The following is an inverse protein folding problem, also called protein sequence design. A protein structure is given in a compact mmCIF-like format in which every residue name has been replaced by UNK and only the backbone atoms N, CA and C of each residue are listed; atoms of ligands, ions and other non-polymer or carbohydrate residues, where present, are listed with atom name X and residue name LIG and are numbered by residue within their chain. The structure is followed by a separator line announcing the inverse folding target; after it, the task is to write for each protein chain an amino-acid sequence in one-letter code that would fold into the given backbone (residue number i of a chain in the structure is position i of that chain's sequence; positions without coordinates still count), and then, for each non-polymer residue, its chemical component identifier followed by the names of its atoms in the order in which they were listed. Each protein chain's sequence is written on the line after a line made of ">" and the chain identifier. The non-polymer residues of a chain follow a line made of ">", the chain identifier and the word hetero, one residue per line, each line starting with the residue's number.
data_IF_211343714804
#
_entry.id   IF_211343714804
#
_cell.length_a   1.000
_cell.length_b   1.000
_cell.length_c   1.000
_cell.angle_alpha   90.00
_cell.angle_beta   90.00
_cell.angle_gamma   90.00
#
_symmetry.space_group_name_H-M   'P 1'
#
loop_
_entity.id
_entity.type
_entity.pdbx_description
1 polymer ?
#
# COMPACT_ATOMS: atom_id res chain seq x y z
N UNK A 1 -72.40 -32.38 -12.76
CA UNK A 1 -71.14 -32.22 -12.38
C UNK A 1 -69.74 -31.41 -13.14
N UNK A 2 -69.32 -30.01 -12.94
CA UNK A 2 -68.71 -28.97 -13.23
C UNK A 2 -67.48 -29.33 -12.55
N UNK A 3 -66.43 -30.24 -12.79
CA UNK A 3 -64.86 -30.45 -12.52
C UNK A 3 -63.94 -29.25 -12.23
N UNK A 4 -63.52 -28.33 -11.50
CA UNK A 4 -62.49 -27.68 -11.28
C UNK A 4 -61.58 -28.28 -11.56
N UNK A 5 -60.75 -27.59 -12.29
CA UNK A 5 -58.99 -27.68 -12.41
C UNK A 5 -58.10 -26.57 -11.68
N UNK A 6 -58.03 -26.65 -10.32
CA UNK A 6 -56.79 -25.51 -9.63
C UNK A 6 -55.70 -25.71 -10.74
N UNK A 7 -55.13 -24.60 -11.36
CA UNK A 7 -53.84 -24.58 -11.92
C UNK A 7 -52.62 -24.23 -10.71
N UNK A 8 -51.75 -24.71 -9.93
CA UNK A 8 -50.50 -24.45 -9.55
C UNK A 8 -49.78 -23.89 -10.10
N UNK A 9 -49.69 -22.73 -10.17
CA UNK A 9 -48.41 -21.42 -10.17
C UNK A 9 -47.27 -21.84 -9.26
N UNK A 10 -46.31 -22.58 -10.03
CA UNK A 10 -44.76 -22.51 -9.48
C UNK A 10 -44.16 -21.49 -9.80
N UNK A 11 -44.22 -19.98 -8.80
CA UNK A 11 -43.01 -19.18 -8.90
C UNK A 11 -41.67 -19.90 -8.68
N UNK A 12 -41.08 -20.17 -9.64
CA UNK A 12 -39.71 -20.51 -9.36
C UNK A 12 -38.50 -19.16 -9.15
N UNK A 13 -38.64 -19.00 -7.70
CA UNK A 13 -37.06 -18.35 -7.05
C UNK A 13 -36.00 -18.59 -7.88
N UNK A 14 -35.49 -17.98 -8.95
CA UNK A 14 -34.11 -18.02 -9.33
C UNK A 14 -33.33 -17.12 -9.14
N UNK A 15 -32.25 -17.91 -7.92
CA UNK A 15 -31.57 -16.70 -7.22
C UNK A 15 -30.25 -16.64 -8.00
N UNK A 16 -30.26 -15.68 -9.16
CA UNK A 16 -29.39 -14.96 -9.76
C UNK A 16 -27.81 -15.09 -8.85
N UNK A 17 -27.44 -16.07 -9.44
CA UNK A 17 -25.60 -16.03 -9.29
C UNK A 17 -24.93 -14.88 -9.03
N UNK A 18 -24.88 -14.14 -8.15
CA UNK A 18 -23.66 -13.03 -8.57
C UNK A 18 -22.46 -13.45 -9.14
N UNK A 19 -22.21 -13.37 -10.58
CA UNK A 19 -21.14 -13.58 -11.16
C UNK A 19 -19.52 -12.81 -10.24
N UNK A 20 -19.04 -13.65 -9.65
CA UNK A 20 -17.88 -13.62 -8.89
C UNK A 20 -16.97 -12.76 -10.01
N UNK A 21 -16.55 -11.56 -9.99
CA UNK A 21 -16.10 -10.74 -10.71
C UNK A 21 -14.54 -11.25 -10.64
N UNK A 22 -13.27 -11.25 -11.39
CA UNK A 22 -11.65 -11.50 -11.13
C UNK A 22 -11.24 -10.61 -9.56
N UNK A 23 -10.59 -11.36 -9.07
CA UNK A 23 -10.50 -10.72 -7.68
C UNK A 23 -9.40 -9.82 -7.85
N UNK A 24 -9.63 -8.34 -7.29
CA UNK A 24 -8.80 -7.52 -7.48
C UNK A 24 -7.54 -7.38 -6.99
N UNK A 25 -6.34 -7.26 -7.93
CA UNK A 25 -5.37 -7.06 -7.37
C UNK A 25 -4.59 -6.14 -6.52
N UNK A 26 -3.68 -6.85 -5.72
CA UNK A 26 -3.10 -5.22 -5.34
C UNK A 26 -1.67 -5.80 -4.98
N UNK A 27 -0.88 -4.75 -5.55
CA UNK A 27 0.75 -5.06 -4.93
C UNK A 27 1.28 -4.23 -4.02
N UNK A 28 1.68 -4.90 -2.99
CA UNK A 28 2.60 -4.75 -2.18
C UNK A 28 3.80 -4.50 -1.89
N UNK A 29 4.65 -2.98 -2.04
CA UNK A 29 6.16 -3.16 -1.99
C UNK A 29 6.39 -2.74 -0.99
N UNK A 30 6.98 -3.84 -0.22
CA UNK A 30 8.30 -3.40 0.87
C UNK A 30 9.31 -2.88 0.63
N UNK A 31 9.73 -0.98 1.23
CA UNK A 31 10.31 -0.03 0.57
C UNK A 31 11.54 -0.58 1.00
N UNK A 32 12.86 -0.44 -0.21
CA UNK A 32 13.71 -0.37 0.69
C UNK A 32 14.65 -2.05 0.30
N UNK A 33 15.71 -2.28 0.55
CA UNK A 33 16.20 -3.42 1.04
C UNK A 33 17.85 -3.18 1.48
N UNK A 34 18.62 -4.43 2.01
CA UNK A 34 19.68 -4.01 2.83
C UNK A 34 20.90 -3.18 2.73
N UNK A 35 20.48 -3.59 1.29
CA UNK A 35 21.88 -2.41 0.44
C UNK A 35 21.47 -1.67 -0.62
N UNK A 36 22.15 -0.43 0.13
CA UNK A 36 21.43 1.26 -0.90
C UNK A 36 22.27 0.37 -2.40
N UNK A 37 21.62 0.98 -3.33
CA UNK A 37 21.75 1.10 -4.87
C UNK A 37 21.75 2.75 -5.34
N UNK A 38 22.76 3.08 -5.26
CA UNK A 38 22.95 4.29 -5.75
C UNK A 38 23.36 4.70 -7.50
N UNK A 39 23.24 3.72 -8.20
CA UNK A 39 23.07 3.91 -9.55
C UNK A 39 21.81 4.71 -9.77
N UNK A 40 21.45 5.41 -10.88
CA UNK A 40 20.35 6.66 -10.86
C UNK A 40 19.17 6.01 -11.97
N UNK A 41 18.21 6.47 -12.09
CA UNK A 41 17.12 6.14 -12.94
C UNK A 41 16.45 7.41 -13.26
N UNK A 42 15.79 7.76 -14.40
CA UNK A 42 15.00 9.23 -14.73
C UNK A 42 13.52 9.02 -13.70
N UNK A 43 13.36 9.98 -13.00
CA UNK A 43 12.25 10.64 -12.46
C UNK A 43 10.78 10.15 -12.90
N UNK A 44 10.65 10.39 -14.22
CA UNK A 44 9.37 9.81 -15.31
C UNK A 44 9.64 9.55 -16.20
N UNK A 45 8.90 9.37 -17.19
CA UNK A 45 9.35 8.48 -18.78
C UNK A 45 9.82 9.66 -19.79
N UNK A 46 10.78 9.95 -19.95
CA UNK A 46 11.28 11.28 -21.15
C UNK A 46 12.43 11.63 -20.07
N UNK A 47 12.14 12.09 -19.33
CA UNK A 47 12.71 12.72 -17.76
C UNK A 47 14.28 12.67 -18.55
N UNK A 48 15.27 13.94 -18.47
CA UNK A 48 16.50 14.02 -18.11
C UNK A 48 17.03 14.06 -16.54
N UNK A 49 15.78 14.56 -15.92
CA UNK A 49 15.73 14.54 -14.34
C UNK A 49 16.50 12.99 -13.49
N UNK A 50 17.34 12.86 -13.16
CA UNK A 50 17.64 11.56 -12.38
C UNK A 50 17.69 11.57 -11.36
N UNK A 51 17.18 10.73 -10.37
CA UNK A 51 17.81 10.28 -8.94
C UNK A 51 18.40 8.84 -8.52
N UNK A 52 18.56 8.13 -7.50
CA UNK A 52 19.39 7.33 -7.32
C UNK A 52 18.00 5.99 -6.87
N UNK A 53 18.47 5.01 -7.06
CA UNK A 53 17.57 4.08 -7.63
C UNK A 53 17.26 3.41 -5.69
N UNK A 54 17.96 3.39 -4.85
CA UNK A 54 17.33 3.18 -3.66
C UNK A 54 19.00 3.89 -2.76
N UNK A 55 18.24 4.96 -1.64
CA UNK A 55 19.44 5.43 -0.78
C UNK A 55 20.00 4.28 0.20
N UNK A 56 18.89 2.95 0.59
CA UNK A 56 19.19 1.89 1.48
C UNK A 56 18.09 2.16 2.55
N UNK A 57 16.80 3.34 3.09
CA UNK A 57 15.98 3.70 4.11
C UNK A 57 16.87 3.77 5.26
N UNK A 58 16.10 4.02 6.22
CA UNK A 58 16.84 4.67 7.70
C UNK A 58 16.10 3.49 8.41
N UNK A 59 16.64 3.66 9.60
CA UNK A 59 17.15 2.53 10.83
C UNK A 59 16.81 3.21 11.71
N UNK A 60 16.38 2.31 12.74
CA UNK A 60 15.86 2.82 13.96
C UNK A 60 16.99 3.36 15.13
N UNK A 61 16.64 4.07 15.34
CA UNK A 61 17.77 5.41 16.90
C UNK A 61 17.71 4.63 17.62
N UNK A 62 17.45 3.69 18.26
CA UNK A 62 17.44 3.02 19.90
C UNK A 62 17.62 1.33 19.25
N UNK A 63 16.28 1.00 18.51
CA UNK A 63 16.75 -0.31 18.30
C UNK A 63 17.65 -1.09 17.45
N UNK A 64 17.85 -0.35 16.55
CA UNK A 64 19.06 -0.52 15.62
C UNK A 64 18.10 -1.23 14.13
N UNK A 65 16.86 -1.30 13.96
CA UNK A 65 16.45 -2.50 12.87
C UNK A 65 16.26 -1.37 11.85
N UNK A 66 16.69 -2.13 10.82
CA UNK A 66 16.56 -1.42 8.89
C UNK A 66 15.24 -1.30 9.02
N UNK A 67 15.20 -0.19 8.22
CA UNK A 67 13.28 0.08 7.38
C UNK A 67 13.34 -1.39 6.66
N UNK A 68 14.17 -1.39 6.26
CA UNK A 68 13.79 -2.68 4.82
C UNK A 68 13.10 -3.87 5.98
N UNK A 69 13.75 -4.54 6.78
CA UNK A 69 13.06 -5.07 7.85
C UNK A 69 11.66 -4.75 8.21
N UNK A 70 11.56 -3.93 8.90
CA UNK A 70 10.24 -3.34 9.31
C UNK A 70 9.32 -3.74 8.07
N UNK A 71 9.62 -2.81 6.84
CA UNK A 71 8.60 -3.16 6.16
C UNK A 71 7.89 -3.84 5.45
N UNK A 72 8.88 -4.77 5.14
CA UNK A 72 8.63 -6.43 4.95
C UNK A 72 7.66 -7.01 5.91
N UNK A 73 8.04 -6.95 7.19
CA UNK A 73 7.39 -7.31 8.18
C UNK A 73 6.06 -7.44 8.66
N UNK A 74 5.59 -5.92 8.12
CA UNK A 74 4.14 -5.03 8.01
C UNK A 74 3.92 -5.49 6.51
N UNK A 75 4.74 -5.72 5.56
CA UNK A 75 3.89 -6.23 4.23
C UNK A 75 3.71 -7.55 4.34
N UNK A 76 4.10 -8.47 5.08
CA UNK A 76 4.15 -9.83 4.68
C UNK A 76 2.75 -10.19 5.71
N UNK A 77 2.34 -9.57 6.84
CA UNK A 77 1.55 -9.52 7.92
C UNK A 77 0.09 -9.26 6.88
N UNK A 78 0.21 -8.14 6.21
CA UNK A 78 -0.85 -7.63 4.86
C UNK A 78 -0.57 -8.37 4.04
N UNK A 79 -0.20 -9.20 3.41
CA UNK A 79 -0.39 -9.98 2.67
C UNK A 79 -1.30 -11.07 2.85
N UNK A 80 -0.97 -11.52 3.87
CA UNK A 80 -1.64 -12.82 4.47
C UNK A 80 -3.38 -11.89 4.91
N UNK A 81 -3.72 -10.89 5.44
CA UNK A 81 -5.10 -10.42 5.86
C UNK A 81 -5.68 -9.96 4.14
N UNK A 82 -4.76 -9.70 3.42
CA UNK A 82 -5.97 -9.22 2.01
C UNK A 82 -5.64 -10.66 1.33
N UNK A 83 -5.07 -11.97 1.55
CA UNK A 83 -5.50 -12.83 0.92
C UNK A 83 -6.69 -13.82 1.42
N UNK A 84 -6.78 -13.87 3.01
CA UNK A 84 -7.89 -14.19 3.45
C UNK A 84 -9.44 -13.29 3.20
N UNK A 85 -9.32 -12.13 2.66
CA UNK A 85 -10.16 -11.42 2.01
C UNK A 85 -10.33 -11.38 0.91
N UNK A 86 -9.80 -12.45 -0.11
CA UNK A 86 -10.15 -12.72 -1.38
C UNK A 86 -9.75 -11.68 -2.19
N UNK A 87 -8.59 -10.98 -1.71
CA UNK A 87 -7.65 -9.90 -2.79
C UNK A 87 -6.77 -10.78 -3.48
N UNK A 88 -6.33 -10.77 -4.49
CA UNK A 88 -5.14 -11.23 -5.29
C UNK A 88 -3.77 -10.15 -4.81
N UNK A 89 -2.51 -11.00 -3.99
CA UNK A 89 -1.12 -10.05 -3.82
C UNK A 89 0.07 -10.36 -4.45
N UNK A 90 0.10 -9.61 -4.98
CA UNK A 90 2.13 -9.63 -5.65
C UNK A 90 2.57 -8.69 -4.81
N UNK A 91 3.73 -9.27 -4.44
CA UNK A 91 4.88 -8.26 -3.68
C UNK A 91 6.19 -8.19 -4.55
N UNK A 92 6.45 -7.46 -4.13
CA UNK A 92 7.84 -6.91 -5.35
C UNK A 92 8.92 -7.14 -4.60
N UNK A 93 9.09 -7.79 -3.55
CA UNK A 93 10.08 -9.10 -2.53
C UNK A 93 9.21 -9.36 -1.18
N UNK A 94 10.03 -10.58 -1.24
CA UNK A 94 9.82 -11.15 0.04
C UNK A 94 10.45 -11.64 0.73
N UNK A 95 11.93 -10.94 0.91
CA UNK A 95 12.87 -11.16 1.87
C UNK A 95 13.68 -9.60 1.75
N UNK A 96 14.56 -9.73 2.38
CA UNK A 96 15.54 -8.55 2.69
C UNK A 96 17.10 -8.88 2.89
N UNK A 97 17.62 -9.53 1.83
CA UNK A 97 18.97 -9.80 0.97
C UNK A 97 19.72 -9.47 0.17
N UNK A 98 19.39 -9.04 -0.11
CA UNK A 98 20.09 -8.21 -1.51
C UNK A 98 20.41 -6.37 -1.34
N UNK A 99 20.68 -6.12 -2.77
CA UNK A 99 21.07 -4.85 -3.50
C UNK A 99 19.41 -4.24 -3.74
N UNK A 100 18.56 -3.02 -3.39
CA UNK A 100 17.45 -3.00 -3.38
C UNK A 100 17.40 -3.13 -5.45
N UNK A 101 16.12 -3.22 -5.60
CA UNK A 101 15.68 -3.00 -7.07
C UNK A 101 14.94 -1.71 -6.97
N UNK A 102 15.71 -0.95 -8.44
CA UNK A 102 14.75 0.59 -8.45
C UNK A 102 13.55 0.92 -8.51
N UNK A 103 13.50 1.95 -8.50
CA UNK A 103 11.82 2.39 -8.43
C UNK A 103 11.14 2.33 -9.41
N UNK A 104 11.73 2.60 -10.97
CA UNK A 104 11.01 1.83 -11.87
C UNK A 104 10.84 0.53 -12.24
N UNK A 105 11.86 -0.42 -11.66
CA UNK A 105 11.37 -2.02 -11.81
C UNK A 105 10.33 -2.39 -10.72
N UNK A 106 10.20 -1.48 -9.41
CA UNK A 106 9.10 -1.65 -8.31
C UNK A 106 7.29 -1.42 -9.13
N UNK A 107 7.50 -0.06 -9.93
CA UNK A 107 6.25 0.14 -10.62
C UNK A 107 6.12 -1.01 -11.70
N UNK A 108 6.89 -0.89 -12.22
CA UNK A 108 6.29 -2.01 -13.49
C UNK A 108 5.99 -3.40 -12.87
N UNK A 109 6.27 -3.75 -11.87
CA UNK A 109 5.58 -5.08 -11.15
C UNK A 109 4.22 -4.98 -11.24
N UNK A 110 3.88 -3.45 -11.07
CA UNK A 110 2.61 -2.98 -10.40
C UNK A 110 1.54 -3.00 -11.39
N UNK A 111 2.40 -2.01 -12.69
CA UNK A 111 1.66 -2.24 -13.80
C UNK A 111 0.97 -3.40 -14.34
N UNK A 112 2.35 -4.44 -14.73
CA UNK A 112 1.78 -5.73 -15.03
C UNK A 112 0.92 -6.51 -14.53
N UNK A 113 0.96 -6.24 -13.43
CA UNK A 113 0.07 -7.41 -12.54
C UNK A 113 -1.09 -6.17 -12.66
N UNK A 114 -1.77 -5.16 -13.03
CA UNK A 114 -3.08 -4.51 -13.52
C UNK A 114 -3.19 -3.86 -12.13
N UNK A 115 -2.73 -3.33 -11.23
CA UNK A 115 -2.53 -3.77 -9.90
C UNK A 115 -4.09 -2.83 -9.69
N UNK A 116 -5.09 -3.31 -8.99
CA UNK A 116 -6.00 -1.73 -8.14
C UNK A 116 -5.82 -1.04 -7.51
N UNK A 117 -4.45 -1.36 -6.79
CA UNK A 117 -3.56 -0.38 -6.01
C UNK A 117 -2.30 -0.85 -6.09
N UNK A 118 -1.09 0.08 -6.07
CA UNK A 118 0.19 -0.68 -5.81
C UNK A 118 0.49 0.68 -4.23
N UNK A 119 0.55 -0.14 -3.37
CA UNK A 119 0.59 0.32 -1.82
C UNK A 119 1.93 -0.53 -1.76
N UNK A 120 2.55 0.79 -1.24
CA UNK A 120 4.24 1.21 -0.66
C UNK A 120 4.38 2.01 0.50
N UNK A 121 5.23 0.68 1.22
CA UNK A 121 5.34 0.67 2.82
C UNK A 121 6.73 1.13 3.47
N UNK A 122 6.81 1.76 4.27
CA UNK A 122 7.91 2.86 4.23
C UNK A 122 7.51 3.10 5.70
N UNK A 123 8.93 3.58 6.13
CA UNK A 123 9.19 4.59 8.16
C UNK A 123 9.41 4.99 7.81
N UNK A 124 9.49 6.29 8.02
CA UNK A 124 10.17 7.95 8.02
C UNK A 124 11.36 7.77 8.87
N UNK A 125 12.63 8.88 8.50
CA UNK A 125 13.27 9.65 9.39
C UNK A 125 13.65 10.83 8.96
N UNK A 126 13.67 11.83 9.89
CA UNK A 126 14.29 13.03 10.23
C UNK A 126 15.38 13.83 10.93
N UNK A 127 15.84 14.67 10.49
CA UNK A 127 17.24 15.24 11.61
C UNK A 127 16.11 15.89 13.12
N UNK A 128 14.95 16.02 12.99
CA UNK A 128 14.41 16.36 14.02
C UNK A 128 14.01 14.55 14.99
N UNK A 129 14.23 14.72 15.89
CA UNK A 129 14.31 13.74 16.54
C UNK A 129 12.92 13.72 17.20
N UNK A 130 12.18 14.34 17.50
CA UNK A 130 10.98 15.07 17.87
C UNK A 130 9.36 14.85 17.00
N UNK A 131 10.01 14.36 15.23
CA UNK A 131 9.14 14.32 14.55
C UNK A 131 8.66 12.88 14.89
N UNK A 132 6.92 12.95 14.65
CA UNK A 132 6.22 11.88 15.06
C UNK A 132 5.28 11.39 13.90
N UNK A 133 4.61 10.26 14.01
CA UNK A 133 3.05 10.26 13.06
C UNK A 133 3.36 9.79 11.97
N UNK A 134 2.33 9.61 11.22
CA UNK A 134 2.24 8.86 10.32
C UNK A 134 1.51 9.85 9.03
N UNK A 135 2.17 9.00 8.13
CA UNK A 135 1.23 10.15 6.96
C UNK A 135 1.40 8.98 5.83
N UNK A 136 0.68 9.80 4.28
CA UNK A 136 0.54 8.97 3.12
C UNK A 136 0.66 9.92 2.14
N UNK A 137 1.95 9.66 1.29
CA UNK A 137 2.41 10.28 0.39
C UNK A 137 1.69 9.70 -1.09
N UNK A 138 1.23 10.97 -2.07
CA UNK A 138 0.75 10.31 -3.27
C UNK A 138 1.24 11.29 -4.26
N UNK A 139 0.89 10.77 -6.02
CA UNK A 139 1.51 11.55 -6.75
C UNK A 139 1.00 12.81 -6.84
N UNK A 140 1.66 13.76 -7.16
CA UNK A 140 1.24 15.09 -7.89
C UNK A 140 0.52 14.94 -9.35
N UNK A 141 -0.12 15.78 -9.73
CA UNK A 141 -0.94 15.70 -11.08
C UNK A 141 -0.17 16.37 -12.06
N UNK A 142 0.54 15.34 -12.91
CA UNK A 142 1.57 15.93 -14.00
C UNK A 142 0.73 15.19 -14.77
N UNK A 143 0.49 16.10 -16.32
CA UNK A 143 0.47 15.99 -17.33
C UNK A 143 1.53 14.53 -18.13
N UNK A 144 0.81 13.82 -19.23
CA UNK A 144 1.87 12.46 -19.35
C UNK A 144 2.41 11.45 -18.55
N UNK A 145 2.22 11.73 -17.25
CA UNK A 145 2.53 11.16 -16.23
C UNK A 145 1.85 10.09 -15.26
N UNK A 146 0.29 11.10 -14.34
CA UNK A 146 0.28 10.42 -13.58
C UNK A 146 -1.26 10.93 -13.34
N UNK A 147 -1.69 12.42 -14.70
CA UNK A 147 -2.74 12.65 -14.64
C UNK A 147 -3.60 11.48 -14.70
N UNK A 148 -3.58 10.16 -15.12
CA UNK A 148 -4.65 9.14 -15.43
C UNK A 148 -4.67 8.90 -14.03
N UNK A 149 -3.76 8.52 -13.27
CA UNK A 149 -3.98 7.56 -11.72
C UNK A 149 -4.27 8.96 -10.53
N UNK A 150 -3.57 9.99 -11.20
CA UNK A 150 -3.91 10.96 -9.94
C UNK A 150 -5.06 10.80 -8.80
N UNK A 151 -6.25 11.38 -9.66
CA UNK A 151 -7.60 11.17 -8.51
C UNK A 151 -7.67 10.14 -7.92
N UNK A 152 -7.27 8.97 -7.78
CA UNK A 152 -7.59 7.60 -7.64
C UNK A 152 -6.36 7.50 -6.97
N UNK A 153 -5.47 7.70 -6.94
CA UNK A 153 -4.31 7.99 -5.98
C UNK A 153 -4.84 8.63 -4.57
N UNK A 154 -5.00 9.52 -5.22
CA UNK A 154 -5.35 10.94 -3.75
C UNK A 154 -6.40 9.58 -2.83
N UNK A 155 -7.33 9.72 -3.72
CA UNK A 155 -9.00 8.88 -3.13
C UNK A 155 -8.09 7.63 -2.29
N UNK A 156 -7.29 7.09 -2.83
CA UNK A 156 -6.43 5.69 -2.32
C UNK A 156 -6.06 5.70 -0.74
N UNK A 157 -4.83 7.62 -0.93
CA UNK A 157 -3.92 8.00 0.38
C UNK A 157 -5.04 8.06 1.59
N UNK A 158 -6.48 9.26 1.35
CA UNK A 158 -7.08 9.26 2.08
C UNK A 158 -7.81 7.88 2.91
N UNK A 159 -8.32 7.44 2.24
CA UNK A 159 -9.08 6.38 2.78
C UNK A 159 -8.13 5.60 4.01
N UNK A 160 -6.79 5.26 2.80
CA UNK A 160 -5.85 4.10 3.79
C UNK A 160 -5.57 4.93 5.11
N UNK A 161 -4.68 6.47 4.68
CA UNK A 161 -4.19 7.15 5.98
C UNK A 161 -5.37 7.12 7.09
N UNK A 162 -6.53 7.79 6.51
CA UNK A 162 -7.34 7.57 7.93
C UNK A 162 -8.06 6.26 8.72
N UNK A 163 -7.38 5.05 8.09
CA UNK A 163 -7.85 3.53 8.75
C UNK A 163 -6.34 3.35 9.27
N UNK A 164 -5.27 3.82 9.03
CA UNK A 164 -3.76 3.87 9.34
C UNK A 164 -3.84 4.53 10.80
N UNK A 165 -4.54 6.09 10.93
CA UNK A 165 -4.47 6.33 11.90
C UNK A 165 -5.21 6.09 12.82
N UNK A 166 -6.20 5.50 13.10
CA UNK A 166 -6.89 4.85 13.46
C UNK A 166 -6.61 3.58 14.32
N UNK A 167 -6.03 2.81 13.53
CA UNK A 167 -5.29 1.84 14.03
C UNK A 167 -3.97 1.87 14.67
N UNK A 168 -3.07 2.72 14.28
CA UNK A 168 -1.76 3.09 15.16
C UNK A 168 -2.08 3.91 16.69
N UNK A 169 -3.08 5.29 15.82
CA UNK A 169 -3.49 5.97 17.49
C UNK A 169 -1.83 7.11 17.22
N UNK A 170 -1.39 6.85 16.44
CA UNK A 170 -0.11 8.30 16.50
C UNK A 170 -0.87 9.48 15.62
N UNK A 171 -0.28 10.78 16.04
CA UNK A 171 -0.66 12.15 15.05
C UNK A 171 -0.75 12.00 13.22
N UNK A 172 -1.66 12.70 13.28
CA UNK A 172 -1.86 12.28 11.96
C UNK A 172 -0.98 13.65 11.26
N UNK A 173 -0.17 13.07 10.24
CA UNK A 173 0.87 13.93 9.45
C UNK A 173 -0.01 14.39 8.21
N UNK A 174 -1.02 14.02 8.15
CA UNK A 174 -2.02 14.00 6.75
C UNK A 174 -2.01 13.43 5.45
N UNK A 175 -2.05 14.23 4.55
CA UNK A 175 -1.33 13.37 3.23
C UNK A 175 -0.43 13.90 2.43
N UNK A 176 0.45 14.18 1.83
CA UNK A 176 1.47 14.79 1.03
C UNK A 176 1.89 14.28 -0.80
N UNK A 177 1.43 15.12 -1.29
CA UNK A 177 1.59 15.50 -2.54
C UNK A 177 2.98 15.35 -3.30
N UNK A 178 3.31 14.80 -4.27
CA UNK A 178 5.12 14.78 -4.88
C UNK A 178 4.78 14.63 -5.84
N UNK A 179 5.92 15.66 -6.62
CA UNK A 179 6.49 15.59 -8.47
C UNK A 179 7.22 14.45 -8.37
N UNK A 180 8.20 14.37 -7.85
CA UNK A 180 9.09 13.74 -7.85
C UNK A 180 10.01 12.38 -7.25
N UNK A 181 9.19 11.65 -6.95
CA UNK A 181 9.08 10.37 -6.53
C UNK A 181 9.08 9.24 -7.93
N UNK A 182 10.19 8.97 -7.99
CA UNK A 182 10.21 8.33 -9.74
C UNK A 182 9.31 6.67 -10.12
N UNK A 183 8.67 5.94 -8.25
CA UNK A 183 7.85 5.03 -8.16
C UNK A 183 6.82 5.51 -8.42
N UNK A 184 6.03 6.76 -8.57
CA UNK A 184 5.02 7.27 -8.59
C UNK A 184 4.47 7.92 -10.02
N UNK A 185 5.71 8.20 -10.78
CA UNK A 185 5.37 8.76 -11.90
C UNK A 185 5.60 7.62 -13.32
N UNK A 186 6.55 6.80 -13.05
CA UNK A 186 6.34 5.52 -13.67
C UNK A 186 5.16 4.43 -13.42
N UNK A 187 4.43 4.67 -12.71
CA UNK A 187 3.01 4.00 -12.18
C UNK A 187 1.68 4.00 -13.00
N UNK A 188 1.35 3.58 -13.82
CA UNK A 188 0.31 3.35 -14.74
C UNK A 188 -1.12 2.55 -14.03
N UNK A 189 -1.22 2.25 -12.18
CA UNK A 189 -1.87 2.40 -11.70
C UNK A 189 -2.40 3.03 -10.43
N UNK A 190 -3.46 3.01 -10.01
CA UNK A 190 -3.12 3.68 -8.61
C UNK A 190 -2.26 3.92 -7.39
N UNK A 191 -1.12 4.50 -7.25
CA UNK A 191 0.26 4.06 -5.99
C UNK A 191 -0.39 5.32 -4.71
N UNK A 192 0.23 4.59 -3.63
CA UNK A 192 0.51 5.58 -2.70
C UNK A 192 1.33 4.81 -1.92
N UNK A 193 2.23 5.91 -1.04
CA UNK A 193 3.23 5.33 -0.33
C UNK A 193 3.13 5.84 1.03
N UNK A 194 2.80 4.94 2.31
CA UNK A 194 2.77 5.02 3.69
C UNK A 194 4.17 5.16 4.13
N UNK A 195 3.82 6.44 5.35
CA UNK A 195 5.08 6.64 6.26
C UNK A 195 4.69 5.76 8.05
N UNK A 196 4.77 5.02 8.28
CA UNK A 196 4.38 4.23 8.87
C UNK A 196 5.12 4.53 10.74
N UNK A 197 5.60 5.87 10.72
CA UNK A 197 6.05 6.56 11.95
C UNK A 197 7.54 6.87 11.67
N UNK A 198 8.18 7.74 12.40
CA UNK A 198 9.76 8.03 12.58
C UNK A 198 10.43 7.55 12.91
N UNK A 199 11.34 6.56 12.33
CA UNK A 199 12.52 5.57 12.77
C UNK A 199 13.82 6.27 13.53
N UNK A 200 13.62 7.83 13.37
CA UNK A 200 14.65 8.61 14.26
C UNK A 200 13.68 9.15 15.52
N UNK A 201 12.67 8.86 15.89
CA UNK A 201 11.77 9.09 16.99
C UNK A 201 12.09 7.80 18.11
N UNK A 202 12.94 8.05 19.23
CA UNK A 202 12.90 7.42 20.02
C UNK A 202 12.12 6.61 20.77
N UNK A 203 11.03 7.28 21.11
CA UNK A 203 9.41 6.56 20.94
C UNK A 203 8.87 5.49 20.46
N UNK A 204 8.19 6.25 19.08
CA UNK A 204 8.21 5.58 18.08
C UNK A 204 9.25 4.33 17.38
N UNK A 205 10.27 4.53 17.41
CA UNK A 205 11.19 3.59 16.88
C UNK A 205 10.68 1.89 17.89
N UNK A 206 10.72 2.31 19.24
CA UNK A 206 10.81 1.13 20.48
C UNK A 206 9.10 0.68 19.86
N UNK A 207 8.02 1.17 19.47
CA UNK A 207 6.79 0.64 19.16
C UNK A 207 6.98 0.19 17.68
N UNK A 208 7.78 0.37 16.72
CA UNK A 208 7.88 -0.02 15.39
C UNK A 208 8.52 -1.28 15.72
N UNK A 209 9.14 -1.15 16.39
CA UNK A 209 10.26 -2.37 16.78
C UNK A 209 9.27 -4.11 17.27
N UNK A 210 7.93 -3.48 17.74
CA UNK A 210 6.75 -4.60 18.34
C UNK A 210 5.90 -5.38 17.11
N UNK A 211 5.57 -6.43 17.46
CA UNK A 211 4.96 -7.05 16.70
C UNK A 211 3.29 -6.76 16.95
N UNK A 212 3.54 -6.43 17.90
CA UNK A 212 1.66 -5.64 18.37
C UNK A 212 1.53 -4.76 17.30
N UNK A 213 2.73 -3.82 16.85
CA UNK A 213 2.59 -2.40 16.58
C UNK A 213 2.55 -2.66 15.06
N UNK A 214 2.80 -4.00 14.51
CA UNK A 214 3.46 -4.36 13.11
C UNK A 214 1.87 -4.62 12.70
N UNK A 215 1.84 -5.08 13.36
CA UNK A 215 0.19 -6.31 13.89
C UNK A 215 -0.88 -5.27 12.91
N UNK A 216 -1.04 -4.27 14.14
CA UNK A 216 -1.86 -3.27 14.14
C UNK A 216 -2.00 -2.50 12.51
N UNK A 217 -0.43 -2.04 12.47
CA UNK A 217 -0.21 -1.64 11.12
C UNK A 217 -0.71 -2.31 10.05
N UNK A 218 -0.89 -3.30 9.62
CA UNK A 218 -0.91 -4.33 8.70
C UNK A 218 -2.56 -4.28 8.60
N UNK A 219 -3.00 -4.54 9.91
CA UNK A 219 -4.59 -4.24 10.17
C UNK A 219 -4.95 -3.00 9.52
N UNK A 220 -4.97 -2.09 10.04
CA UNK A 220 -4.76 0.01 9.56
C UNK A 220 -5.44 -0.53 7.92
N UNK A 221 -3.77 -0.71 7.64
CA UNK A 221 -3.64 -1.44 6.14
C UNK A 221 -4.54 -1.79 5.12
N UNK A 222 -4.75 -3.09 5.85
CA UNK A 222 -6.04 -3.98 5.31
C UNK A 222 -7.00 -3.37 5.22
N UNK A 223 -7.72 -2.38 6.66
CA UNK A 223 -9.16 -1.93 6.59
C UNK A 223 -9.12 -0.91 5.12
N UNK A 224 -8.03 0.06 5.22
CA UNK A 224 -8.10 1.41 4.33
C UNK A 224 -8.03 0.57 2.54
N UNK A 225 -7.24 -0.15 2.36
CA UNK A 225 -6.99 -0.80 1.07
C UNK A 225 -8.49 -1.49 0.84
N UNK A 226 -8.95 -2.46 1.72
CA UNK A 226 -10.23 -3.24 1.27
C UNK A 226 -11.48 -2.31 1.09
N UNK A 227 -11.31 -1.20 1.77
CA UNK A 227 -12.99 -0.08 1.93
C UNK A 227 -12.55 0.98 0.39
N UNK A 228 -11.06 1.17 0.15
CA UNK A 228 -10.57 1.59 -1.36
C UNK A 228 -11.28 0.98 -2.14
N UNK A 229 -11.33 -0.44 -2.04
CA UNK A 229 -11.60 -1.57 -3.08
C UNK A 229 -13.19 -1.60 -3.13
N UNK A 230 -13.79 -1.01 -2.57
CA UNK A 230 -15.21 -1.08 -1.96
C UNK A 230 -16.10 -2.46 -1.58
N UNK A 231 -15.34 -2.82 -0.66
CA UNK A 231 -14.81 -4.50 0.12
C UNK A 231 -15.19 -4.22 1.40
N UNK A 232 -15.95 -5.04 2.14
CA UNK A 232 -15.91 -5.17 3.85
C UNK A 232 -14.54 -5.42 4.17
N UNK A 233 -14.14 -4.90 5.24
CA UNK A 233 -13.13 -4.62 6.38
C UNK A 233 -12.99 -5.62 7.35
N UNK A 234 -14.32 -6.56 7.17
CA UNK A 234 -14.19 -8.00 8.61
C UNK A 234 -13.06 -8.50 8.77
N UNK A 235 -12.69 -9.08 7.65
CA UNK A 235 -11.73 -9.83 7.03
C UNK A 235 -10.50 -9.16 7.91
N UNK A 236 -9.84 -7.93 8.36
CA UNK A 236 -8.77 -7.41 8.66
C UNK A 236 -8.54 -7.83 10.44
N UNK A 237 -9.62 -8.46 11.01
CA UNK A 237 -8.95 -8.45 12.76
C UNK A 237 -9.96 -7.35 13.29
#
# INVERSE_FOLDING_TARGET
>A
MRRLVLLALVVGLGAAAARAGTPPTVVIDPGHDLRANLATEPIGPGSSVRKILDGGGTRGVVTGIPEADLNLAVALRLRRLLRRAGVRVVMTRTTTSGTSMGNIARAEIANRAHAALFLRIHADGSADPSADGTHTLYPALQKGWTDDIYARSRRAARIVQAALVRALGFPDRGLQEHTDFTGFNWSNVPVILVELGFMTNPTEDRLLATDRYRQRAAQGLCRGTLRYLGRSPTACG
#
